data_IF_890036556516
#
_entry.id   IF_890036556516
#
_cell.length_a   1.000
_cell.length_b   1.000
_cell.length_c   1.000
_cell.angle_alpha   90.00
_cell.angle_beta   90.00
_cell.angle_gamma   90.00
#
_symmetry.space_group_name_H-M   'P 1'
#
loop_
_entity.id
_entity.type
_entity.pdbx_description
1 polymer ?
#
# COMPACT_ATOMS: atom_id res chain seq x y z
N UNK A 1 2.58 6.99 36.72
CA UNK A 1 3.84 5.71 36.05
C UNK A 1 4.15 6.01 34.52
N UNK A 2 5.59 6.41 34.75
CA UNK A 2 6.55 6.81 33.62
C UNK A 2 7.90 6.55 34.11
N UNK A 3 7.94 5.01 34.01
CA UNK A 3 9.44 4.16 34.47
C UNK A 3 10.21 4.42 33.07
N UNK A 4 9.81 5.25 31.65
CA UNK A 4 10.27 4.88 30.43
C UNK A 4 9.95 6.77 29.90
N UNK A 5 9.75 7.65 30.54
CA UNK A 5 8.89 8.51 29.61
C UNK A 5 8.02 8.22 28.95
N UNK A 6 7.23 7.39 28.59
CA UNK A 6 6.20 7.35 27.41
C UNK A 6 4.98 7.30 28.05
N UNK A 7 4.47 8.11 27.06
CA UNK A 7 2.77 8.87 27.42
C UNK A 7 2.18 7.78 27.16
N UNK A 8 0.87 7.07 27.67
CA UNK A 8 0.27 5.86 26.92
C UNK A 8 -0.67 6.61 26.57
N UNK A 9 -1.13 6.83 24.89
CA UNK A 9 -2.69 7.35 24.88
C UNK A 9 -3.59 5.94 24.51
N UNK A 10 -4.83 6.14 25.21
CA UNK A 10 -5.74 4.91 24.69
C UNK A 10 -6.76 5.50 23.89
N UNK A 11 -6.96 4.35 23.52
CA UNK A 11 -8.56 4.37 22.38
C UNK A 11 -9.73 4.11 23.00
N UNK A 12 -10.90 4.70 22.31
CA UNK A 12 -12.20 4.61 22.89
C UNK A 12 -12.14 3.34 22.93
N UNK A 13 -13.03 2.47 23.98
CA UNK A 13 -13.91 1.11 24.16
C UNK A 13 -14.43 1.16 22.47
N UNK A 14 -14.45 0.07 22.15
CA UNK A 14 -15.54 -0.52 20.88
C UNK A 14 -14.98 0.35 19.65
N UNK A 15 -14.22 1.30 19.74
CA UNK A 15 -13.88 1.98 18.78
C UNK A 15 -12.75 1.64 17.85
N UNK A 16 -12.60 0.91 17.08
CA UNK A 16 -11.46 0.29 16.54
C UNK A 16 -11.02 1.50 15.11
N UNK A 17 -11.78 2.09 14.70
CA UNK A 17 -11.12 2.82 13.84
C UNK A 17 -10.48 4.33 14.22
N UNK A 18 -9.97 4.00 15.67
CA UNK A 18 -8.81 4.95 15.99
C UNK A 18 -7.55 4.29 15.80
N UNK A 19 -7.74 2.83 15.57
CA UNK A 19 -5.95 2.35 15.52
C UNK A 19 -6.12 1.94 14.29
N UNK A 20 -6.40 2.62 13.57
CA UNK A 20 -6.71 2.31 12.00
C UNK A 20 -5.27 1.75 11.35
N UNK A 21 -3.98 2.52 11.46
CA UNK A 21 -3.07 2.12 10.59
C UNK A 21 -2.42 0.39 11.80
N UNK A 22 -2.55 0.46 12.56
CA UNK A 22 -2.66 -0.53 13.80
C UNK A 22 -3.30 -1.75 12.53
N UNK A 23 -4.70 -1.44 12.29
CA UNK A 23 -5.50 -2.57 11.49
C UNK A 23 -4.89 -2.80 10.33
N UNK A 24 -4.17 -1.89 9.90
CA UNK A 24 -3.99 -2.06 8.18
C UNK A 24 -2.90 -2.95 8.20
N UNK A 25 -1.88 -2.77 9.02
CA UNK A 25 -0.76 -3.34 9.43
C UNK A 25 -1.27 -5.04 9.81
N UNK A 26 -2.21 -5.12 11.02
CA UNK A 26 -2.87 -6.68 10.99
C UNK A 26 -3.26 -7.28 9.82
N UNK A 27 -4.08 -6.45 9.25
CA UNK A 27 -4.57 -7.03 7.84
C UNK A 27 -3.63 -7.61 7.28
N UNK A 28 -2.38 -6.57 6.22
CA UNK A 28 -1.16 -7.24 5.71
C UNK A 28 -0.46 -8.53 6.36
N UNK A 29 0.19 -8.17 7.73
CA UNK A 29 0.22 -9.45 8.39
C UNK A 29 -0.14 -10.62 8.52
N UNK A 30 -1.15 -10.51 8.99
CA UNK A 30 -1.90 -12.12 8.59
C UNK A 30 -1.98 -12.35 7.30
N UNK A 31 -2.43 -12.02 6.25
CA UNK A 31 -2.23 -12.09 4.98
C UNK A 31 -1.00 -12.95 4.23
N UNK A 32 0.21 -12.57 5.20
CA UNK A 32 1.48 -13.63 4.71
C UNK A 32 1.71 -14.78 5.67
N UNK A 33 1.06 -14.95 6.84
CA UNK A 33 0.81 -15.79 8.20
C UNK A 33 0.17 -16.98 7.33
N UNK A 34 -1.46 -16.20 6.80
CA UNK A 34 -2.14 -17.59 5.98
C UNK A 34 -1.45 -18.26 5.00
N UNK A 35 -0.49 -17.24 4.15
CA UNK A 35 0.41 -18.07 3.07
C UNK A 35 1.28 -18.98 3.03
N UNK A 36 2.21 -19.07 4.50
CA UNK A 36 3.15 -19.50 4.95
C UNK A 36 3.08 -20.51 5.74
N UNK A 37 1.68 -20.50 6.50
CA UNK A 37 1.59 -21.82 7.62
C UNK A 37 0.14 -22.59 6.98
N UNK A 38 -0.11 -22.13 5.99
CA UNK A 38 -0.80 -23.66 5.62
C UNK A 38 -2.13 -23.62 6.12
N UNK A 39 -2.32 -24.71 5.95
CA UNK A 39 -3.53 -25.63 6.93
C UNK A 39 -3.30 -25.90 8.17
N UNK A 40 -1.73 -25.96 8.11
CA UNK A 40 -1.64 -26.15 9.97
C UNK A 40 -1.25 -24.81 10.95
N UNK A 41 -2.39 -24.07 11.30
CA UNK A 41 -2.62 -23.04 12.01
C UNK A 41 -1.60 -23.21 13.36
N UNK A 42 -1.18 -24.54 14.10
CA UNK A 42 -0.53 -24.33 14.73
C UNK A 42 0.67 -23.79 15.20
N UNK A 43 1.40 -23.37 14.19
CA UNK A 43 2.62 -23.29 14.05
C UNK A 43 2.92 -21.80 13.46
N UNK A 44 1.55 -21.20 13.83
CA UNK A 44 2.04 -19.49 13.53
C UNK A 44 3.03 -18.62 13.76
N UNK A 45 3.49 -19.09 15.39
CA UNK A 45 4.54 -18.09 15.86
C UNK A 45 6.01 -18.54 15.17
N UNK A 46 6.51 -19.63 15.29
CA UNK A 46 7.69 -19.87 14.84
C UNK A 46 7.47 -19.37 13.41
N UNK A 47 6.65 -19.00 12.72
CA UNK A 47 6.65 -18.22 11.20
C UNK A 47 6.67 -16.86 10.92
N UNK A 48 6.29 -16.29 12.51
CA UNK A 48 5.97 -14.50 12.39
C UNK A 48 6.51 -14.00 12.50
N UNK A 49 8.54 -14.44 12.87
CA UNK A 49 9.29 -13.27 12.48
C UNK A 49 9.86 -13.48 11.00
N UNK A 50 9.75 -14.57 10.31
CA UNK A 50 9.68 -14.58 8.85
C UNK A 50 8.75 -13.74 8.39
N UNK A 51 7.50 -13.97 8.69
CA UNK A 51 6.26 -12.91 7.87
C UNK A 51 6.61 -11.85 8.43
N UNK A 52 7.05 -11.05 9.59
CA UNK A 52 7.53 -9.71 9.75
C UNK A 52 8.76 -9.00 9.07
N UNK A 53 9.46 -10.38 8.85
CA UNK A 53 10.93 -9.83 8.11
C UNK A 53 10.67 -9.53 6.34
N UNK A 54 9.50 -10.59 6.12
CA UNK A 54 8.96 -10.13 4.94
C UNK A 54 8.12 -9.23 4.62
N UNK A 55 7.38 -8.92 5.87
CA UNK A 55 6.36 -7.50 5.29
C UNK A 55 7.43 -6.09 5.26
N UNK A 56 8.18 -6.32 5.94
CA UNK A 56 9.64 -5.04 6.57
C UNK A 56 10.30 -4.84 5.06
N UNK A 57 10.67 -6.22 4.17
CA UNK A 57 11.66 -6.10 3.16
C UNK A 57 11.19 -6.29 1.63
N UNK A 58 10.27 -6.97 1.78
CA UNK A 58 9.64 -7.25 0.47
C UNK A 58 9.65 -6.05 -0.01
N UNK A 59 10.02 -6.10 -1.16
CA UNK A 59 9.74 -5.05 -2.30
C UNK A 59 8.34 -4.75 -3.04
N UNK A 60 7.95 -4.05 -2.40
CA UNK A 60 6.58 -4.07 -3.15
C UNK A 60 6.47 -3.60 -4.67
N UNK A 61 6.21 -4.70 -5.29
CA UNK A 61 6.32 -3.86 -6.78
C UNK A 61 5.06 -3.11 -7.55
N UNK A 62 5.61 -2.04 -7.80
CA UNK A 62 4.75 -1.07 -8.35
C UNK A 62 4.19 -1.33 -9.44
N UNK A 63 2.46 -0.88 -9.20
CA UNK A 63 1.77 -1.76 -10.80
C UNK A 63 1.93 -0.49 -11.41
N UNK A 64 2.35 -1.10 -12.65
CA UNK A 64 2.31 -0.60 -14.02
C UNK A 64 2.40 0.58 -14.77
N UNK A 65 2.78 1.17 -15.44
CA UNK A 65 2.61 2.59 -16.18
C UNK A 65 1.36 2.50 -16.49
N UNK A 66 1.08 3.93 -15.63
CA UNK A 66 -0.33 4.48 -15.62
C UNK A 66 -0.60 5.82 -16.48
N UNK A 67 -1.30 6.65 -17.01
CA UNK A 67 -1.45 8.00 -17.89
C UNK A 67 -2.76 9.01 -16.85
N UNK A 68 -2.03 9.99 -16.24
CA UNK A 68 -3.15 10.64 -15.56
C UNK A 68 -3.77 11.76 -16.44
N UNK A 69 -5.74 11.40 -16.49
CA UNK A 69 -6.51 11.85 -16.79
C UNK A 69 -6.70 13.22 -16.35
N UNK A 70 -7.19 12.90 -15.45
CA UNK A 70 -7.85 14.10 -14.19
C UNK A 70 -7.01 14.29 -13.12
N UNK A 71 -6.38 15.05 -12.44
CA UNK A 71 -6.55 15.45 -10.75
C UNK A 71 -7.77 16.68 -10.55
N UNK A 72 -8.26 15.84 -9.50
CA UNK A 72 -9.49 16.61 -8.76
C UNK A 72 -8.93 17.51 -7.18
N UNK A 73 -9.39 18.28 -7.28
CA UNK A 73 -9.00 19.08 -5.68
C UNK A 73 -9.06 17.98 -4.55
N UNK A 74 -7.87 18.24 -3.47
CA UNK A 74 -7.94 17.22 -2.18
C UNK A 74 -7.02 16.10 -2.71
N UNK A 75 -6.40 15.84 -3.98
CA UNK A 75 -5.35 15.12 -4.47
C UNK A 75 -5.83 14.06 -4.83
N UNK A 76 -7.21 13.63 -5.52
CA UNK A 76 -7.38 12.06 -6.01
C UNK A 76 -7.02 12.65 -7.07
N UNK A 77 -6.78 11.31 -7.81
CA UNK A 77 -6.02 11.41 -9.41
C UNK A 77 -6.84 10.11 -9.96
N UNK A 78 -7.27 10.76 -11.71
CA UNK A 78 -7.81 9.38 -12.53
C UNK A 78 -6.29 9.01 -13.35
N UNK A 79 -6.64 7.83 -13.29
CA UNK A 79 -5.49 7.03 -13.71
C UNK A 79 -6.36 6.19 -15.39
N UNK A 80 -5.85 6.49 -16.77
CA UNK A 80 -5.79 5.91 -17.85
C UNK A 80 -6.01 4.18 -17.90
N UNK A 81 -6.99 3.54 -17.87
CA UNK A 81 -6.42 2.30 -18.79
C UNK A 81 -6.64 1.58 -19.92
N UNK A 82 -5.62 0.61 -20.87
CA UNK A 82 -5.36 0.49 -22.19
C UNK A 82 -6.95 -0.59 -22.60
N UNK A 83 -7.34 -1.18 -21.92
CA UNK A 83 -8.56 -2.28 -21.81
C UNK A 83 -10.17 -1.98 -20.58
N UNK A 84 -10.27 -0.71 -20.91
CA UNK A 84 -11.40 -0.45 -19.57
C UNK A 84 -11.36 1.07 -19.19
N UNK A 85 -12.93 0.84 -18.62
CA UNK A 85 -12.75 2.86 -17.61
C UNK A 85 -11.77 2.93 -16.89
N UNK A 86 -11.26 4.37 -16.91
CA UNK A 86 -10.76 4.88 -16.16
C UNK A 86 -11.03 5.02 -14.66
N UNK A 87 -9.93 4.49 -13.43
CA UNK A 87 -10.42 4.54 -12.02
C UNK A 87 -9.42 5.63 -11.34
N UNK A 88 -9.95 5.96 -9.95
CA UNK A 88 -9.45 7.01 -9.22
C UNK A 88 -8.76 6.73 -8.23
N UNK A 89 -7.59 7.16 -7.84
CA UNK A 89 -6.90 6.73 -6.64
C UNK A 89 -6.21 7.77 -5.86
N UNK A 90 -5.64 7.46 -4.70
CA UNK A 90 -5.50 8.56 -3.90
C UNK A 90 -3.92 8.99 -4.55
N UNK A 91 -3.41 10.09 -4.42
CA UNK A 91 -2.43 10.77 -5.70
C UNK A 91 -0.98 10.51 -4.63
N UNK A 92 -1.25 10.45 -3.37
CA UNK A 92 0.02 9.53 -2.49
C UNK A 92 0.18 8.25 -2.45
N UNK A 93 -1.05 7.54 -3.28
CA UNK A 93 -0.47 6.02 -3.72
C UNK A 93 0.98 6.13 -4.98
N UNK A 94 0.96 7.48 -5.62
CA UNK A 94 1.04 7.42 -7.27
C UNK A 94 2.59 8.02 -7.39
N UNK A 95 3.60 7.32 -7.94
CA UNK A 95 5.13 7.83 -8.35
C UNK A 95 5.06 7.90 -9.73
N UNK A 96 6.35 9.14 -9.50
CA UNK A 96 6.62 8.96 -10.95
C UNK A 96 7.52 8.17 -11.68
N UNK A 97 6.89 7.71 -13.11
CA UNK A 97 7.62 6.67 -13.43
C UNK A 97 9.01 7.15 -14.63
N UNK A 98 10.03 6.53 -14.58
CA UNK A 98 11.19 7.05 -15.23
C UNK A 98 11.72 6.40 -15.85
N UNK A 99 11.13 5.13 -16.48
CA UNK A 99 12.32 3.78 -17.24
C UNK A 99 11.37 3.47 -18.59
N UNK A 100 11.95 3.77 -19.59
CA UNK A 100 11.42 3.34 -21.00
C UNK A 100 11.49 4.05 -22.28
N UNK A 101 11.72 3.68 -23.46
CA UNK A 101 11.55 4.57 -24.51
C UNK A 101 9.75 4.62 -24.03
N UNK A 102 9.43 5.98 -24.23
CA UNK A 102 8.28 6.72 -24.40
C UNK A 102 7.92 6.78 -26.04
N UNK A 103 6.69 6.17 -26.29
CA UNK A 103 6.19 6.14 -27.74
C UNK A 103 5.79 7.60 -27.96
N UNK A 104 6.64 7.73 -29.06
CA UNK A 104 7.25 9.48 -29.36
C UNK A 104 5.30 10.20 -30.04
N UNK A 105 4.07 9.26 -29.82
CA UNK A 105 2.99 9.80 -30.09
C UNK A 105 2.19 10.52 -28.63
N UNK A 106 3.10 10.08 -27.74
CA UNK A 106 1.95 10.86 -26.80
C UNK A 106 3.13 12.12 -26.62
N UNK A 107 2.48 13.51 -25.90
CA UNK A 107 3.17 14.37 -26.07
C UNK A 107 4.19 14.15 -24.68
N UNK A 108 5.02 14.46 -24.31
CA UNK A 108 6.45 14.18 -23.57
C UNK A 108 5.62 15.51 -22.22
N UNK A 109 4.72 15.74 -21.76
CA UNK A 109 4.11 16.15 -20.36
C UNK A 109 3.47 14.97 -19.55
N UNK A 110 3.07 13.85 -20.63
CA UNK A 110 1.99 13.04 -19.76
C UNK A 110 2.91 12.38 -18.89
N UNK A 111 3.04 12.83 -17.52
CA UNK A 111 4.08 11.86 -16.54
C UNK A 111 3.16 10.35 -16.66
N UNK A 112 4.10 9.71 -17.15
CA UNK A 112 3.25 8.32 -16.51
C UNK A 112 3.78 7.98 -15.10
N UNK A 113 3.09 7.41 -14.38
CA UNK A 113 2.87 7.18 -12.63
C UNK A 113 2.87 5.76 -12.40
N UNK A 114 3.40 4.87 -11.83
CA UNK A 114 3.01 3.73 -11.52
C UNK A 114 2.11 3.86 -9.73
N UNK A 115 1.66 3.07 -9.31
CA UNK A 115 0.79 2.70 -8.42
C UNK A 115 1.64 2.18 -7.27
N UNK A 116 1.70 2.30 -6.21
CA UNK A 116 2.31 1.94 -5.09
C UNK A 116 0.83 0.93 -4.20
N UNK A 117 1.63 -0.55 -4.19
CA UNK A 117 0.57 -1.16 -3.25
C UNK A 117 0.29 -1.03 -1.54
#
# INVERSE_FOLDING_TARGET
MTKYGVTHRLATAYHPQMSGQVEVFNRGLKRILERTVGENHASWSDKLDNALWAFRTAFKTPIGPFTITQVFPYGTVELSQPNGPNFRVNGHRVKHYFGGDISSNVVPDLHTFCIDK
#
